data_IF_666282363472
#
_entry.id   IF_666282363472
#
_cell.length_a   1.000
_cell.length_b   1.000
_cell.length_c   1.000
_cell.angle_alpha   90.00
_cell.angle_beta   90.00
_cell.angle_gamma   90.00
#
_symmetry.space_group_name_H-M   'P 1'
#
loop_
_entity.id
_entity.type
_entity.pdbx_description
1 polymer ?
#
# COMPACT_ATOMS: atom_id res chain seq x y z
N UNK A 1 9.15 -11.07 -5.60
CA UNK A 1 8.71 -10.43 -6.85
C UNK A 1 8.31 -9.01 -6.39
N UNK A 2 8.41 -7.62 -7.29
CA UNK A 2 7.73 -6.59 -6.90
C UNK A 2 7.38 -6.46 -8.26
N UNK A 3 5.81 -5.78 -8.03
CA UNK A 3 5.14 -4.76 -9.42
C UNK A 3 4.74 -3.89 -8.87
N UNK A 4 5.55 -2.53 -9.47
CA UNK A 4 4.85 -1.07 -9.05
C UNK A 4 4.82 -0.58 -10.01
N UNK A 5 4.39 0.80 -9.57
CA UNK A 5 3.41 1.51 -10.66
C UNK A 5 3.36 2.75 -10.23
N UNK A 6 2.86 3.87 -11.41
CA UNK A 6 3.52 5.55 -10.01
C UNK A 6 2.61 5.92 -9.16
N UNK A 7 2.85 6.14 -7.91
CA UNK A 7 2.49 6.59 -6.98
C UNK A 7 2.32 8.30 -6.51
N UNK A 8 2.20 8.58 -5.63
CA UNK A 8 1.69 10.71 -5.03
C UNK A 8 3.40 10.50 -4.34
N UNK A 9 3.34 11.78 -5.23
CA UNK A 9 5.18 12.59 -4.83
C UNK A 9 4.08 12.49 -3.43
N UNK A 10 5.10 12.81 -2.16
CA UNK A 10 4.79 14.33 -1.06
C UNK A 10 4.66 15.13 -1.20
N UNK A 11 4.18 15.99 -2.44
CA UNK A 11 3.85 17.32 -2.40
C UNK A 11 2.52 17.34 -2.52
N UNK A 12 1.90 16.21 -3.11
CA UNK A 12 0.26 15.96 -2.99
C UNK A 12 -0.25 14.87 -1.36
N UNK A 13 0.07 15.84 -0.43
CA UNK A 13 -0.34 15.34 0.81
C UNK A 13 -1.82 14.24 0.95
N UNK A 14 -3.10 15.08 -0.36
CA UNK A 14 -4.64 14.12 0.29
C UNK A 14 -4.07 13.08 -1.15
N UNK A 15 -3.42 12.64 -1.85
CA UNK A 15 -2.91 11.93 -3.19
C UNK A 15 -2.34 11.10 -2.13
N UNK A 16 -1.02 11.41 -1.37
CA UNK A 16 -0.41 10.37 -0.47
C UNK A 16 -1.34 9.61 0.22
N UNK A 17 -1.90 10.20 1.28
CA UNK A 17 -2.89 9.30 1.88
C UNK A 17 -4.24 9.04 1.72
N UNK A 18 -4.41 8.91 0.06
CA UNK A 18 -5.07 8.01 -0.50
C UNK A 18 -4.27 6.41 -0.82
N UNK A 19 -3.44 6.81 -1.20
CA UNK A 19 -2.31 5.52 -1.73
C UNK A 19 -1.82 4.95 -0.24
N UNK A 20 -1.92 5.51 0.73
CA UNK A 20 -1.74 4.84 2.29
C UNK A 20 -2.99 4.60 2.39
N UNK A 21 -3.92 4.90 2.39
CA UNK A 21 -5.21 4.03 2.49
C UNK A 21 -5.90 2.91 1.63
N UNK A 22 -5.11 2.89 0.41
CA UNK A 22 -5.32 2.31 -0.51
C UNK A 22 -4.17 0.76 -0.36
N UNK A 23 -3.67 1.11 -0.10
CA UNK A 23 -2.20 0.16 0.62
C UNK A 23 -2.80 -0.17 1.95
N UNK A 24 -3.31 -0.12 3.10
CA UNK A 24 -4.30 -0.84 3.77
C UNK A 24 -5.50 -1.64 3.40
N UNK A 25 -6.26 -1.38 2.37
CA UNK A 25 -7.41 -2.00 2.21
C UNK A 25 -6.95 -3.37 1.36
N UNK A 26 -5.77 -2.93 0.41
CA UNK A 26 -5.25 -4.03 -0.08
C UNK A 26 -4.31 -4.99 0.77
N UNK A 27 -3.89 -4.88 1.91
CA UNK A 27 -3.07 -5.05 2.62
C UNK A 27 -1.77 -4.90 3.31
N UNK A 28 -0.99 -5.01 4.12
CA UNK A 28 0.49 -4.67 4.32
C UNK A 28 1.00 -6.05 5.03
N UNK A 29 0.70 -7.13 4.17
CA UNK A 29 0.80 -8.30 5.06
C UNK A 29 0.39 -9.05 5.97
N UNK A 30 0.61 -9.96 6.85
CA UNK A 30 0.51 -11.04 8.15
C UNK A 30 0.61 -10.42 8.90
N UNK A 31 0.22 -9.51 9.79
CA UNK A 31 1.22 -8.82 11.04
C UNK A 31 0.91 -9.78 12.17
N UNK A 32 0.72 -11.01 12.52
CA UNK A 32 0.53 -12.37 13.21
C UNK A 32 0.80 -13.97 12.75
N UNK A 33 1.82 -13.73 13.40
CA UNK A 33 2.44 -15.53 12.21
C UNK A 33 1.15 -16.27 13.18
N UNK A 34 0.93 -16.89 11.45
CA UNK A 34 -0.18 -18.21 11.88
C UNK A 34 -1.78 -17.60 11.08
N UNK A 35 -1.89 -16.14 11.32
CA UNK A 35 -3.52 -15.37 10.74
C UNK A 35 -3.35 -15.70 9.40
N UNK A 36 -4.89 -16.10 8.60
CA UNK A 36 -5.09 -16.45 7.59
C UNK A 36 -4.95 -15.01 6.83
N UNK A 37 -5.07 -13.26 7.22
CA UNK A 37 -4.76 -12.08 6.38
C UNK A 37 -6.39 -12.06 6.19
N UNK A 38 -7.55 -12.53 6.94
CA UNK A 38 -9.15 -12.28 6.59
C UNK A 38 -9.50 -11.01 6.52
N UNK A 39 -8.69 -10.09 6.98
CA UNK A 39 -9.06 -8.50 6.64
C UNK A 39 -8.60 -7.90 5.18
N UNK A 40 -7.23 -8.62 4.78
CA UNK A 40 -6.74 -8.17 3.41
C UNK A 40 -6.76 -8.67 2.44
N UNK A 41 -7.32 -7.52 0.80
CA UNK A 41 -7.85 -8.61 -0.08
C UNK A 41 -6.61 -9.19 -1.14
N UNK A 42 -5.27 -8.63 -0.33
CA UNK A 42 -3.75 -9.39 -1.16
C UNK A 42 -4.49 -10.54 -0.87
N UNK A 43 -3.75 -10.61 0.45
CA UNK A 43 -3.60 -12.08 1.51
C UNK A 43 -4.90 -13.03 1.17
N UNK A 44 -6.11 -12.52 1.37
CA UNK A 44 -7.48 -13.32 0.58
C UNK A 44 -7.35 -14.39 -0.83
N UNK A 45 -6.29 -13.58 -1.38
CA UNK A 45 -6.44 -13.62 -2.78
C UNK A 45 -5.10 -14.74 -3.03
N UNK A 46 -4.46 -15.16 -2.01
CA UNK A 46 -3.18 -16.03 -1.93
C UNK A 46 -3.50 -17.17 -1.28
N UNK A 47 -4.72 -17.14 -0.38
CA UNK A 47 -5.32 -18.93 0.49
C UNK A 47 -3.75 -19.59 0.62
N UNK A 48 -2.70 -18.82 1.35
CA UNK A 48 -1.07 -19.93 1.63
C UNK A 48 -0.26 -19.91 0.84
N UNK A 49 -0.80 -19.90 -0.39
CA UNK A 49 1.00 -19.61 -1.48
C UNK A 49 1.59 -19.03 -1.44
N UNK A 50 1.98 -17.77 -0.98
CA UNK A 50 2.78 -17.28 -0.35
C UNK A 50 3.05 -15.90 0.49
N UNK A 51 3.78 -14.93 0.58
CA UNK A 51 3.35 -14.07 0.90
C UNK A 51 3.02 -12.45 0.45
N UNK A 52 2.42 -11.78 0.61
CA UNK A 52 2.22 -10.52 -0.05
C UNK A 52 1.96 -8.99 0.48
N UNK A 53 2.41 -8.05 0.30
CA UNK A 53 2.34 -6.79 0.79
C UNK A 53 2.20 -5.87 -0.40
N UNK A 54 1.55 -5.16 -0.27
CA UNK A 54 1.10 -3.67 -0.51
C UNK A 54 2.19 -2.65 -0.23
N UNK A 55 3.10 -2.02 -0.88
CA UNK A 55 3.84 -0.95 -1.29
C UNK A 55 3.57 0.73 -1.16
N UNK A 56 3.86 1.12 -0.75
CA UNK A 56 3.70 2.63 -0.90
C UNK A 56 4.86 3.55 -0.77
N UNK A 57 5.34 4.03 -1.22
CA UNK A 57 6.87 4.65 -1.15
C UNK A 57 6.72 6.36 -1.48
N UNK A 58 6.57 7.39 -1.06
CA UNK A 58 6.58 8.72 -1.51
C UNK A 58 7.98 9.13 -0.83
N UNK A 59 8.26 10.06 -2.45
CA UNK A 59 9.48 10.83 -2.73
C UNK A 59 9.32 12.02 -2.96
N UNK A 60 9.85 13.33 -2.47
CA UNK A 60 9.75 14.79 -3.35
C UNK A 60 9.48 14.71 -4.47
N UNK A 61 9.71 14.39 -5.72
CA UNK A 61 9.23 14.73 -7.09
C UNK A 61 8.54 13.72 -7.66
N UNK A 62 8.51 12.54 -6.74
CA UNK A 62 7.57 11.22 -7.36
C UNK A 62 7.04 10.08 -6.17
N UNK A 63 6.32 9.93 -6.74
CA UNK A 63 5.91 8.34 -6.09
C UNK A 63 5.50 6.99 -6.50
N UNK A 64 5.83 5.70 -5.56
CA UNK A 64 5.88 4.60 -5.84
C UNK A 64 4.78 3.89 -5.11
N UNK A 65 3.93 3.03 -6.29
CA UNK A 65 2.77 2.39 -5.50
C UNK A 65 3.20 1.00 -5.92
N UNK A 66 2.70 -0.15 -5.09
CA UNK A 66 2.85 -1.22 -5.90
C UNK A 66 2.48 -2.52 -4.67
N UNK A 67 2.78 -4.08 -5.35
CA UNK A 67 3.08 -4.71 -4.44
C UNK A 67 4.23 -5.86 -4.45
N UNK A 68 4.22 -6.21 -3.27
CA UNK A 68 5.89 -7.32 -3.17
C UNK A 68 5.24 -8.76 -2.71
N UNK A 69 5.84 -9.60 -3.42
CA UNK A 69 5.17 -11.24 -3.41
C UNK A 69 6.74 -11.95 -3.13
N UNK A 70 6.26 -12.78 -2.29
CA UNK A 70 7.26 -13.98 -2.21
C UNK A 70 6.57 -15.22 -2.25
N UNK A 71 6.63 -16.32 -3.06
CA UNK A 71 6.30 -17.30 -3.73
C UNK A 71 7.03 -18.62 -3.52
N UNK A 72 6.78 -19.98 -3.73
CA UNK A 72 7.78 -20.84 -4.18
C UNK A 72 7.45 -20.66 -5.66
N UNK A 73 9.08 -21.28 -6.20
CA UNK A 73 8.61 -20.80 -7.58
C UNK A 73 8.08 -21.81 -8.45
N UNK A 74 7.06 -22.53 -8.11
CA UNK A 74 6.29 -23.39 -8.81
C UNK A 74 4.98 -22.92 -8.71
N UNK A 75 4.47 -21.38 -7.65
CA UNK A 75 3.35 -20.43 -7.48
C UNK A 75 3.69 -19.23 -7.91
N UNK A 76 4.49 -18.79 -8.41
CA UNK A 76 5.30 -17.74 -8.65
C UNK A 76 4.18 -16.93 -9.63
N UNK A 77 4.08 -17.61 -10.60
CA UNK A 77 3.38 -17.53 -11.74
C UNK A 77 1.41 -17.08 -11.51
N UNK A 78 0.98 -18.17 -10.43
CA UNK A 78 -0.48 -17.69 -10.44
C UNK A 78 -0.53 -16.14 -9.45
N UNK A 79 0.43 -16.37 -8.17
CA UNK A 79 0.73 -15.00 -7.44
C UNK A 79 0.63 -13.48 -8.12
N UNK A 80 1.40 -13.34 -8.90
CA UNK A 80 1.41 -12.45 -10.38
C UNK A 80 0.43 -12.05 -10.46
N UNK A 81 -0.19 -13.25 -11.59
CA UNK A 81 -1.31 -13.18 -12.74
C UNK A 81 -2.58 -13.21 -11.90
N UNK A 82 -3.07 -14.00 -10.64
CA UNK A 82 -4.47 -14.46 -10.10
C UNK A 82 -4.76 -13.10 -9.40
N UNK A 83 -3.79 -12.96 -8.29
CA UNK A 83 -3.81 -12.38 -7.18
C UNK A 83 -3.41 -11.01 -7.56
N UNK A 84 -2.58 -10.53 -8.08
CA UNK A 84 -1.58 -9.03 -7.61
C UNK A 84 -2.36 -7.88 -8.73
N UNK A 85 -2.07 -8.70 -10.28
CA UNK A 85 -2.57 -7.75 -11.03
C UNK A 85 -4.31 -7.66 -11.20
N UNK A 86 -4.92 -8.43 -10.63
CA UNK A 86 -6.67 -8.31 -10.55
C UNK A 86 -6.65 -7.37 -9.68
N UNK A 87 -6.15 -7.64 -8.17
CA UNK A 87 -6.75 -6.71 -6.72
C UNK A 87 -6.49 -5.38 -7.21
N UNK A 88 -5.13 -4.94 -8.81
CA UNK A 88 -5.23 -3.83 -8.25
C UNK A 88 -6.64 -3.41 -9.45
N UNK A 89 -6.61 -3.79 -10.64
CA UNK A 89 -7.80 -3.72 -11.56
C UNK A 89 -8.88 -3.24 -10.91
N UNK A 90 -9.47 -4.46 -10.07
CA UNK A 90 -10.51 -4.72 -9.74
C UNK A 90 -10.97 -4.73 -8.35
N UNK A 91 -9.97 -3.37 -7.69
CA UNK A 91 -10.30 -3.44 -6.27
C UNK A 91 -11.53 -2.35 -6.08
N UNK A 92 -12.50 -2.56 -6.14
CA UNK A 92 -13.30 -2.37 -5.81
C UNK A 92 -13.91 -2.25 -3.79
N UNK A 93 -13.31 -0.69 -3.68
CA UNK A 93 -13.27 -0.41 -1.92
C UNK A 93 -14.57 -0.35 -1.48
N UNK A 94 -15.09 -1.00 -0.26
CA UNK A 94 -16.37 -1.22 0.22
C UNK A 94 -16.42 -0.05 1.35
N UNK A 95 -17.51 0.58 2.21
CA UNK A 95 -17.30 1.11 3.15
C UNK A 95 -17.02 0.92 4.37
N UNK A 96 -16.86 -0.46 4.50
CA UNK A 96 -16.41 -1.00 5.75
C UNK A 96 -14.97 -1.34 5.62
N UNK A 97 -14.38 -1.49 4.29
CA UNK A 97 -13.14 -1.44 4.55
C UNK A 97 -12.21 -0.40 4.90
N UNK A 98 -13.18 0.54 3.99
CA UNK A 98 -12.49 2.48 4.57
C UNK A 98 -12.28 2.74 5.39
N UNK A 99 -13.51 2.45 6.42
CA UNK A 99 -13.60 2.60 7.67
C UNK A 99 -12.15 2.27 8.75
N UNK A 100 -12.48 0.19 8.64
CA UNK A 100 -11.06 -0.22 9.21
C UNK A 100 -9.91 0.46 8.90
N UNK A 101 -9.31 0.71 7.11
CA UNK A 101 -8.04 1.59 6.61
C UNK A 101 -7.79 3.07 7.45
N UNK A 102 -8.94 3.54 7.24
CA UNK A 102 -9.17 4.56 8.13
C UNK A 102 -8.58 4.25 9.71
N UNK A 103 -9.27 3.43 10.59
CA UNK A 103 -8.84 3.45 11.46
C UNK A 103 -7.33 3.12 11.90
N UNK A 104 -7.03 1.93 10.73
CA UNK A 104 -6.07 1.52 11.06
C UNK A 104 -4.31 2.83 10.62
N UNK A 105 -4.75 3.65 9.95
CA UNK A 105 -3.86 4.86 9.47
C UNK A 105 -3.30 5.46 10.70
N UNK A 106 -4.72 5.94 11.25
CA UNK A 106 -5.26 6.50 12.47
C UNK A 106 -4.70 6.21 13.59
N UNK A 107 -4.33 5.22 13.80
CA UNK A 107 -3.88 3.97 15.21
C UNK A 107 -2.14 4.21 14.53
N UNK A 108 -1.91 3.86 13.86
CA UNK A 108 -0.60 3.93 13.53
C UNK A 108 -0.15 5.07 13.29
N UNK A 109 -0.61 6.38 12.92
CA UNK A 109 -0.19 7.54 13.03
C UNK A 109 0.11 8.19 14.29
N UNK A 110 -1.10 7.97 14.99
CA UNK A 110 -0.99 8.16 16.74
C UNK A 110 0.06 7.50 17.35
N UNK A 111 0.34 6.06 17.60
CA UNK A 111 0.98 4.84 18.14
C UNK A 111 2.46 5.88 17.81
N UNK A 112 2.87 6.15 16.46
CA UNK A 112 4.38 6.65 15.89
C UNK A 112 4.59 8.11 16.29
N UNK A 113 3.38 8.69 17.15
CA UNK A 113 3.78 10.10 18.24
C UNK A 113 3.63 9.79 19.19
N UNK A 114 3.63 8.35 19.99
CA UNK A 114 4.09 8.16 21.42
C UNK A 114 5.65 8.04 21.44
N UNK A 115 6.02 7.74 20.58
CA UNK A 115 7.93 7.14 20.57
C UNK A 115 8.19 8.61 20.27
N UNK A 116 9.08 9.09 21.55
CA UNK A 116 9.67 10.52 20.64
C UNK A 116 10.70 10.33 19.87
N UNK A 117 10.99 9.26 19.76
CA UNK A 117 12.58 9.11 18.71
C UNK A 117 11.82 9.51 17.29
N UNK A 118 10.68 8.50 17.31
CA UNK A 118 9.98 8.23 16.10
C UNK A 118 9.29 10.43 15.75
N UNK A 119 9.23 10.46 16.63
CA UNK A 119 8.38 11.94 16.80
C UNK A 119 9.09 12.92 16.45
N UNK A 120 10.66 12.96 16.68
CA UNK A 120 11.85 13.80 16.10
C UNK A 120 12.27 13.17 15.36
N UNK A 121 12.32 12.07 14.73
CA UNK A 121 12.62 12.13 13.28
C UNK A 121 11.80 12.75 11.91
N UNK A 122 10.10 12.78 12.35
CA UNK A 122 9.14 12.99 11.51
C UNK A 122 9.26 14.74 11.70
N UNK A 123 9.43 15.69 12.52
CA UNK A 123 9.27 16.67 13.05
C UNK A 123 10.54 16.86 12.30
N UNK A 124 11.82 16.84 11.55
CA UNK A 124 12.79 16.69 11.15
C UNK A 124 13.20 16.40 9.71
N UNK A 125 12.13 15.59 9.44
CA UNK A 125 11.91 15.40 7.90
C UNK A 125 10.60 16.26 7.66
N UNK A 126 9.54 16.83 8.11
CA UNK A 126 8.75 17.52 7.35
C UNK A 126 9.79 19.09 7.77
N UNK A 127 10.66 19.30 8.63
CA UNK A 127 11.31 20.65 8.40
C UNK A 127 12.32 20.29 7.34
N UNK A 128 12.72 19.58 7.17
CA UNK A 128 13.73 19.30 5.96
C UNK A 128 13.21 19.88 4.65
N UNK A 129 11.18 19.01 3.97
CA UNK A 129 11.10 18.94 3.10
C UNK A 129 10.18 20.53 3.39
N UNK A 130 10.23 21.10 3.84
CA UNK A 130 9.78 22.68 4.39
C UNK A 130 8.29 22.46 4.60
N UNK A 131 7.97 21.73 5.55
CA UNK A 131 6.30 21.27 5.66
C UNK A 131 6.07 21.76 7.18
N UNK A 132 5.10 22.08 7.32
CA UNK A 132 4.22 22.05 9.06
C UNK A 132 3.09 21.36 8.91
N UNK A 133 2.82 20.40 8.33
CA UNK A 133 1.50 19.52 8.83
C UNK A 133 1.75 18.47 10.13
N UNK A 134 0.40 19.50 10.59
CA UNK A 134 0.22 19.02 12.19
C UNK A 134 -0.75 17.51 12.64
N UNK A 135 -0.27 17.03 13.09
CA UNK A 135 -1.12 15.68 13.21
C UNK A 135 -2.46 15.88 13.39
N UNK A 136 -3.28 16.91 13.37
CA UNK A 136 -4.20 17.30 13.35
C UNK A 136 -4.80 17.46 11.78
N UNK A 137 -4.16 17.83 11.03
CA UNK A 137 -4.35 18.10 9.80
C UNK A 137 -4.34 17.44 9.18
N UNK A 138 -3.19 15.99 9.40
CA UNK A 138 -3.40 14.74 8.83
C UNK A 138 -4.51 13.87 9.23
N UNK A 139 -5.01 13.73 10.18
CA UNK A 139 -6.20 13.37 10.77
C UNK A 139 -7.46 13.44 10.32
N UNK A 140 -7.60 14.92 9.81
CA UNK A 140 -8.84 15.39 9.51
C UNK A 140 -8.52 15.24 7.56
N UNK A 141 -7.38 15.16 7.09
CA UNK A 141 -7.30 15.00 5.56
C UNK A 141 -7.71 13.31 5.40
N UNK A 142 -7.35 12.72 6.21
CA UNK A 142 -7.79 10.77 6.65
C UNK A 142 -9.29 10.75 6.46
N UNK A 143 -10.01 11.71 7.41
CA UNK A 143 -11.18 11.64 7.18
C UNK A 143 -12.10 12.24 6.15
N UNK A 144 -11.42 13.04 5.49
CA UNK A 144 -11.96 13.69 4.00
C UNK A 144 -11.84 12.68 3.06
N UNK A 145 -11.05 11.89 2.52
CA UNK A 145 -11.00 10.85 2.18
C UNK A 145 -12.00 9.83 1.80
N UNK A 146 -12.80 10.09 0.30
CA UNK A 146 -13.71 9.13 0.18
C UNK A 146 -13.27 7.80 -0.71
N UNK A 147 -14.60 7.14 -0.98
CA UNK A 147 -14.13 5.42 -1.48
C UNK A 147 -14.02 5.71 -2.91
N UNK A 148 -14.76 6.60 -3.66
CA UNK A 148 -14.68 6.86 -5.03
C UNK A 148 -13.17 7.68 -5.45
N UNK A 149 -12.50 7.94 -4.41
CA UNK A 149 -11.03 8.88 -5.02
C UNK A 149 -10.14 7.52 -4.65
N UNK A 150 -10.61 6.97 -3.71
CA UNK A 150 -9.43 5.69 -3.65
C UNK A 150 -9.84 4.63 -4.80
N UNK A 151 -11.19 4.63 -5.28
CA UNK A 151 -11.01 3.75 -6.65
C UNK A 151 -10.66 3.99 -7.88
N UNK A 152 -10.92 5.44 -7.89
CA UNK A 152 -10.54 5.96 -8.82
C UNK A 152 -8.63 6.54 -8.98
N UNK A 153 -8.02 6.11 -8.26
CA UNK A 153 -6.56 5.79 -8.31
C UNK A 153 -6.01 4.45 -8.15
N UNK A 154 -6.68 3.64 -7.82
CA UNK A 154 -6.79 2.13 -8.17
C UNK A 154 -6.71 1.67 -9.22
N UNK A 155 -7.87 2.30 -10.60
CA UNK A 155 -7.96 2.06 -11.71
C UNK A 155 -6.84 2.76 -12.28
N UNK A 156 -5.80 3.88 -11.96
CA UNK A 156 -5.03 4.56 -12.31
C UNK A 156 -3.19 3.97 -12.39
N UNK A 157 -3.26 3.31 -11.38
CA UNK A 157 -2.41 2.93 -11.09
C UNK A 157 -2.23 1.24 -11.86
N UNK A 158 -3.53 0.58 -12.20
CA UNK A 158 -3.78 -0.98 -12.41
C UNK A 158 -3.36 -0.70 -14.32
N UNK A 159 -3.08 0.62 -14.75
CA UNK A 159 -2.68 0.78 -16.24
C UNK A 159 -1.68 1.55 -16.76
N UNK A 160 -0.75 1.82 -15.38
CA UNK A 160 0.64 2.37 -16.04
C UNK A 160 1.49 1.54 -15.68
N UNK A 161 2.37 1.70 -16.70
CA UNK A 161 3.45 0.50 -17.00
C UNK A 161 4.52 -0.02 -15.46
N UNK A 162 4.58 -1.42 -15.44
CA UNK A 162 4.93 -2.22 -14.64
C UNK A 162 6.02 -2.50 -14.70
N UNK A 163 6.95 -1.84 -14.01
CA UNK A 163 8.35 -2.12 -12.82
C UNK A 163 8.50 -3.18 -12.69
N UNK A 164 9.71 -4.33 -12.45
CA UNK A 164 9.32 -5.56 -12.36
C UNK A 164 10.46 -6.17 -11.72
N UNK A 165 11.17 -5.99 -10.50
CA UNK A 165 12.07 -6.15 -9.93
C UNK A 165 11.89 -7.45 -9.54
N UNK A 166 13.01 -8.58 -9.69
CA UNK A 166 12.92 -10.34 -9.42
C UNK A 166 14.33 -10.24 -9.13
N UNK A 167 13.76 -11.49 -7.86
CA UNK A 167 15.86 -12.16 -7.21
C UNK A 167 14.98 -13.75 -7.12
N UNK A 168 15.62 -14.76 -7.34
CA UNK A 168 15.23 -16.26 -7.71
C UNK A 168 15.29 -16.93 -9.43
N UNK A 169 14.84 -17.67 -8.93
CA UNK A 169 14.42 -18.70 -10.31
C UNK A 169 13.81 -17.93 -11.51
N UNK A 170 13.77 -17.34 -12.15
CA UNK A 170 13.31 -16.67 -13.13
C UNK A 170 12.02 -17.27 -14.32
N UNK A 171 12.49 -18.63 -14.55
CA UNK A 171 11.53 -18.93 -15.45
C UNK A 171 10.48 -19.48 -15.30
N UNK A 172 9.60 -19.61 -14.13
CA UNK A 172 8.24 -19.92 -13.67
C UNK A 172 7.33 -18.95 -13.49
N UNK A 173 7.38 -17.35 -13.97
CA UNK A 173 6.55 -16.68 -13.98
C UNK A 173 6.23 -16.45 -15.23
N UNK A 174 4.63 -16.40 -16.00
CA UNK A 174 4.19 -16.35 -16.84
C UNK A 174 4.81 -15.07 -17.94
N UNK A 175 5.46 -14.12 -17.50
CA UNK A 175 5.39 -13.09 -18.30
C UNK A 175 7.29 -12.94 -18.43
N UNK A 176 8.28 -13.30 -18.98
CA UNK A 176 8.98 -13.19 -19.42
C UNK A 176 9.01 -12.97 -20.92
#
# INVERSE_FOLDING_TARGET
>A
MAVETAGASLADTKSMITFALLQRTLGTGIPVKYESGAGSKLNQALLGSGAVSALNLNYSDAGLFGFIAAAPAADAGKVVSSAAAKVLRTASVNDSQLSRAKAQLKADLLTTQENTGALLEELSLQTLLNRASTSADLLSTIDKVSAAEIQRRSFQTGLSQTCRGRHGHPKQCPFC
#
